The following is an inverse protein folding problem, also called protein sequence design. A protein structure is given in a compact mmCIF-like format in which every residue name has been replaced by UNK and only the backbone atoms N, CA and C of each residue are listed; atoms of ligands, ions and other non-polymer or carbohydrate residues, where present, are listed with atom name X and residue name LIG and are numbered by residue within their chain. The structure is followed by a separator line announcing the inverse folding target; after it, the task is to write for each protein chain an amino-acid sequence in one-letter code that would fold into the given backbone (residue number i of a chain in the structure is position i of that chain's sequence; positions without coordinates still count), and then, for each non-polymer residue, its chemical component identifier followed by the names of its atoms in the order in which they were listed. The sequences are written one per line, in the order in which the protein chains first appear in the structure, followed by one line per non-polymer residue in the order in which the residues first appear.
data_IF_640318435852
#
_entry.id   IF_640318435852
#
_cell.length_a   1.000
_cell.length_b   1.000
_cell.length_c   1.000
_cell.angle_alpha   90.00
_cell.angle_beta   90.00
_cell.angle_gamma   90.00
#
_symmetry.space_group_name_H-M   'P 1'
#
loop_
_entity.id
_entity.type
_entity.pdbx_description
1 polymer ?
#
# COMPACT_ATOMS: atom_id res chain seq x y z
N UNK A 1 26.69 -15.06 16.57
CA UNK A 1 25.83 -14.09 15.98
C UNK A 1 24.99 -13.63 14.76
N UNK A 2 24.52 -14.46 13.83
CA UNK A 2 24.84 -13.97 12.44
C UNK A 2 23.54 -14.73 11.34
N UNK A 3 23.30 -16.01 12.12
CA UNK A 3 22.06 -17.16 11.41
C UNK A 3 20.95 -17.10 12.18
N UNK A 4 21.07 -16.52 13.36
CA UNK A 4 19.78 -16.38 13.66
C UNK A 4 18.94 -15.13 13.70
N UNK A 5 20.20 -13.62 13.23
CA UNK A 5 19.41 -12.48 12.48
C UNK A 5 18.55 -12.57 11.58
N UNK A 6 19.83 -13.43 10.53
CA UNK A 6 19.18 -13.36 8.56
C UNK A 6 18.01 -14.34 8.85
N UNK A 7 17.77 -15.14 10.04
CA UNK A 7 16.33 -15.55 10.31
C UNK A 7 15.01 -14.69 10.33
N UNK A 8 15.46 -14.11 11.19
CA UNK A 8 14.36 -13.32 12.02
C UNK A 8 14.26 -12.01 11.40
N UNK A 9 15.48 -11.66 10.36
CA UNK A 9 14.87 -10.54 9.28
C UNK A 9 14.05 -11.35 8.40
N UNK A 10 14.72 -12.16 7.71
CA UNK A 10 13.41 -12.90 6.47
C UNK A 10 12.38 -13.22 6.79
N UNK A 11 11.74 -13.37 8.34
CA UNK A 11 10.26 -13.34 8.38
C UNK A 11 9.43 -12.39 8.72
N UNK A 12 10.59 -11.13 9.03
CA UNK A 12 10.60 -9.58 9.98
C UNK A 12 10.15 -9.27 8.36
N UNK A 13 10.44 -8.99 7.26
CA UNK A 13 10.76 -8.65 5.64
C UNK A 13 9.36 -9.06 5.18
N UNK A 14 9.23 -10.76 5.30
CA UNK A 14 7.94 -11.24 4.78
C UNK A 14 6.80 -10.97 5.58
N UNK A 15 6.64 -10.63 6.85
CA UNK A 15 5.75 -10.05 7.27
C UNK A 15 5.07 -8.36 6.89
N UNK A 16 6.14 -7.89 6.98
CA UNK A 16 6.04 -6.32 6.42
C UNK A 16 5.90 -6.25 5.30
N UNK A 17 6.46 -6.92 4.05
CA UNK A 17 5.73 -6.38 2.97
C UNK A 17 4.51 -7.08 2.91
N UNK A 18 4.18 -8.25 3.48
CA UNK A 18 2.82 -9.08 3.35
C UNK A 18 1.40 -7.66 4.00
N UNK A 19 1.70 -7.08 5.51
CA UNK A 19 0.85 -6.03 5.59
C UNK A 19 1.12 -4.79 4.83
N UNK A 20 2.09 -4.25 4.33
CA UNK A 20 2.18 -3.38 3.13
C UNK A 20 1.56 -3.22 2.13
N UNK A 21 1.05 -4.71 1.53
CA UNK A 21 0.66 -5.43 0.20
C UNK A 21 -0.95 -5.14 0.95
N UNK A 22 -1.66 -5.60 2.31
CA UNK A 22 -2.81 -5.40 2.78
C UNK A 22 -3.07 -4.00 2.08
N UNK A 23 -2.48 -3.55 3.69
CA UNK A 23 -2.74 -1.77 3.43
C UNK A 23 -3.01 -1.30 2.17
N UNK A 24 -2.36 -1.57 1.21
CA UNK A 24 -2.15 -0.94 -0.37
C UNK A 24 -2.94 -1.30 -0.66
N UNK A 25 -3.50 -2.58 -0.62
CA UNK A 25 -5.12 -3.30 -1.48
C UNK A 25 -6.17 -2.64 -0.91
N UNK A 26 -6.33 -2.63 0.89
CA UNK A 26 -7.05 -1.71 1.32
C UNK A 26 -7.80 -0.33 1.15
N UNK A 27 -6.49 0.14 0.76
CA UNK A 27 -7.07 1.28 0.36
C UNK A 27 -7.42 1.93 -1.14
N UNK A 28 -6.75 0.98 -1.90
CA UNK A 28 -7.38 1.19 -3.44
C UNK A 28 -8.72 0.85 -3.28
N UNK A 29 -9.00 -0.48 -2.67
CA UNK A 29 -10.51 -0.99 -2.56
C UNK A 29 -11.29 0.25 -2.40
N UNK A 30 -10.97 1.17 -0.60
CA UNK A 30 -11.73 2.33 -0.28
C UNK A 30 -12.14 3.32 -1.20
N UNK A 31 -11.04 3.68 -2.13
CA UNK A 31 -10.89 5.03 -2.83
C UNK A 31 -11.78 4.64 -3.78
N UNK A 32 -11.41 3.45 -4.74
CA UNK A 32 -11.93 3.21 -5.70
C UNK A 32 -13.94 3.05 -5.26
N UNK A 33 -13.81 2.62 -4.13
CA UNK A 33 -15.50 2.84 -3.72
C UNK A 33 -15.89 4.06 -3.62
N UNK A 34 -15.10 4.86 -2.82
CA UNK A 34 -14.98 6.02 -2.35
C UNK A 34 -15.61 7.19 -3.75
N UNK A 35 -14.42 6.59 -4.80
CA UNK A 35 -14.93 7.80 -6.20
C UNK A 35 -15.71 6.93 -6.93
N UNK A 36 -16.50 5.77 -6.88
CA UNK A 36 -16.99 5.25 -7.70
C UNK A 36 -18.32 6.07 -8.84
N UNK A 37 -19.11 6.79 -7.73
CA UNK A 37 -19.73 7.99 -8.42
C UNK A 37 -19.09 8.89 -9.37
N UNK A 38 -18.00 9.67 -9.24
CA UNK A 38 -17.60 10.47 -9.31
C UNK A 38 -17.06 9.55 -10.81
N UNK A 39 -16.13 8.32 -11.02
CA UNK A 39 -15.49 8.02 -12.14
C UNK A 39 -16.40 7.45 -12.71
N UNK A 40 -18.10 7.21 -12.46
CA UNK A 40 -19.21 6.85 -13.11
C UNK A 40 -19.38 8.33 -14.09
N UNK A 41 -19.54 9.22 -13.55
CA UNK A 41 -20.41 10.50 -13.57
C UNK A 41 -19.48 11.40 -14.81
N UNK A 42 -18.09 11.28 -14.54
CA UNK A 42 -17.25 12.35 -14.83
C UNK A 42 -16.36 11.89 -15.91
N UNK A 43 -16.17 10.77 -16.74
CA UNK A 43 -15.06 9.87 -17.61
C UNK A 43 -13.90 10.31 -16.93
N UNK A 44 -13.57 10.31 -15.30
CA UNK A 44 -12.02 10.81 -15.06
C UNK A 44 -11.20 9.66 -15.63
N UNK A 45 -10.09 9.96 -16.74
CA UNK A 45 -8.82 9.06 -17.03
C UNK A 45 -8.42 8.50 -16.50
N UNK A 46 -8.43 6.88 -16.35
CA UNK A 46 -7.99 5.79 -15.39
C UNK A 46 -6.47 6.21 -15.34
N UNK A 47 -5.70 6.78 -16.09
CA UNK A 47 -4.40 6.91 -16.53
C UNK A 47 -4.20 7.89 -14.93
N UNK A 48 -4.67 9.23 -15.07
CA UNK A 48 -4.58 10.12 -14.22
C UNK A 48 -4.70 9.49 -12.90
N UNK A 49 -5.74 8.61 -12.35
CA UNK A 49 -5.88 7.65 -11.16
C UNK A 49 -4.41 6.96 -10.97
N UNK A 50 -4.11 5.94 -11.89
CA UNK A 50 -2.83 5.39 -11.59
C UNK A 50 -1.77 6.53 -11.72
N UNK A 51 -1.79 7.57 -12.38
CA UNK A 51 -0.59 8.73 -11.95
C UNK A 51 -0.74 8.93 -10.25
N UNK A 52 -1.77 9.46 -9.85
CA UNK A 52 -1.67 9.96 -8.67
C UNK A 52 -1.60 8.32 -7.24
N UNK A 53 -2.21 7.23 -7.49
CA UNK A 53 -1.69 6.05 -6.85
C UNK A 53 -0.32 5.75 -6.82
N UNK A 54 0.47 6.08 -8.07
CA UNK A 54 2.26 5.45 -8.19
C UNK A 54 2.42 6.54 -7.59
N UNK A 55 2.43 8.20 -7.47
CA UNK A 55 2.73 9.23 -6.49
C UNK A 55 2.75 9.52 -4.92
N UNK A 56 1.57 8.66 -4.91
CA UNK A 56 0.92 8.23 -3.36
C UNK A 56 1.64 6.95 -2.59
N UNK A 57 2.66 6.13 -3.41
CA UNK A 57 3.22 5.08 -2.88
C UNK A 57 3.83 5.33 -1.98
N UNK A 58 5.42 6.06 -1.94
CA UNK A 58 6.26 6.53 -0.82
C UNK A 58 5.07 6.94 0.11
N UNK A 59 4.32 8.23 0.35
CA UNK A 59 3.56 8.89 1.39
C UNK A 59 3.19 7.63 2.53
N UNK A 60 1.94 6.63 1.51
CA UNK A 60 1.71 5.24 2.00
C UNK A 60 2.24 4.53 2.55
N UNK A 61 4.18 4.18 2.28
CA UNK A 61 4.51 3.74 2.77
C UNK A 61 5.32 3.91 4.34
N UNK A 62 5.92 5.52 4.25
CA UNK A 62 6.08 6.08 5.13
C UNK A 62 5.49 6.03 6.28
N UNK A 63 3.94 6.11 6.44
CA UNK A 63 2.67 6.43 7.15
C UNK A 63 2.65 4.69 7.64
N UNK A 64 2.70 3.89 6.47
CA UNK A 64 2.40 2.54 7.25
C UNK A 64 3.32 1.24 7.81
N UNK A 65 4.45 1.74 7.64
CA UNK A 65 5.95 1.43 8.01
C UNK A 65 6.14 1.32 9.75
N UNK A 66 5.65 2.38 10.19
CA UNK A 66 5.53 2.14 11.52
C UNK A 66 4.69 0.71 12.16
N UNK A 67 2.92 1.15 11.83
CA UNK A 67 2.13 0.47 11.78
C UNK A 67 2.45 -1.48 11.60
N UNK A 68 3.80 -1.46 10.59
CA UNK A 68 3.75 -2.74 10.24
C UNK A 68 5.16 -3.22 10.74
N UNK A 69 5.74 -2.46 11.69
CA UNK A 69 6.79 -2.46 12.60
C UNK A 69 6.27 -2.94 14.26
N UNK A 70 5.46 -2.02 14.32
CA UNK A 70 4.49 -2.82 15.93
C UNK A 70 4.10 -3.75 16.04
#
# INVERSE_FOLDING_TARGET
MRILDRYILKSVIGIFLSCIFFFLFLYVIIDVLSHLDDILKQQTHLTILIQYYLSYIPIMFVQIAPFSCL
#
